data_IF_262505028241
#
_entry.id   IF_262505028241
#
_cell.length_a   1.000
_cell.length_b   1.000
_cell.length_c   1.000
_cell.angle_alpha   90.00
_cell.angle_beta   90.00
_cell.angle_gamma   90.00
#
_symmetry.space_group_name_H-M   'P 1'
#
loop_
_entity.id
_entity.type
_entity.pdbx_description
1 polymer ?
#
# COMPACT_ATOMS: atom_id res chain seq x y z
N UNK A 1 6.86 18.18 1.35
CA UNK A 1 6.73 17.06 1.14
C UNK A 1 7.29 15.90 0.93
N UNK A 2 7.27 14.99 1.86
CA UNK A 2 8.05 13.83 1.79
C UNK A 2 6.90 12.41 1.88
N UNK A 3 6.83 11.51 1.25
CA UNK A 3 6.16 10.38 1.04
C UNK A 3 7.24 9.01 1.31
N UNK A 4 6.62 8.16 2.00
CA UNK A 4 6.41 6.48 2.40
C UNK A 4 5.56 5.78 1.32
N UNK A 5 6.46 5.26 0.15
CA UNK A 5 5.35 4.56 -0.39
C UNK A 5 5.31 3.00 -0.14
N UNK A 6 4.67 2.52 -0.66
CA UNK A 6 4.23 0.43 -0.43
C UNK A 6 4.01 -0.11 -1.55
N UNK A 7 4.59 -1.06 -1.83
CA UNK A 7 3.84 -2.32 -2.84
C UNK A 7 3.84 -3.34 -2.06
N UNK A 8 2.82 -4.05 -1.88
CA UNK A 8 2.55 -5.32 -1.13
C UNK A 8 1.63 -6.07 -2.00
N UNK A 9 2.13 -7.53 -1.53
CA UNK A 9 1.38 -8.97 -1.58
C UNK A 9 0.68 -8.80 -0.75
N UNK A 10 -1.11 -9.30 -0.98
CA UNK A 10 -1.85 -9.55 0.04
C UNK A 10 -2.57 -10.46 -0.28
N UNK A 11 -3.09 -11.54 0.31
CA UNK A 11 -3.63 -12.69 0.02
C UNK A 11 -5.31 -12.44 -0.10
N UNK A 12 -5.92 -12.32 -1.67
CA UNK A 12 -6.95 -12.15 -1.90
C UNK A 12 -8.25 -12.22 -0.80
N UNK A 13 -8.23 -13.52 -0.16
CA UNK A 13 -8.87 -14.49 0.78
C UNK A 13 -8.93 -13.05 2.01
N UNK A 14 -7.65 -12.19 2.08
CA UNK A 14 -7.79 -11.48 3.31
C UNK A 14 -7.78 -9.55 2.98
N UNK A 15 -7.97 -9.79 1.67
CA UNK A 15 -9.02 -8.42 1.70
C UNK A 15 -9.10 -7.64 3.37
N UNK A 16 -10.81 -7.93 3.71
CA UNK A 16 -10.85 -7.55 4.70
C UNK A 16 -10.10 -7.23 5.67
N UNK A 17 -9.25 -8.01 6.30
CA UNK A 17 -8.61 -8.09 6.66
C UNK A 17 -7.35 -7.09 6.98
N UNK A 18 -6.42 -6.52 5.71
CA UNK A 18 -5.95 -6.10 5.40
C UNK A 18 -6.24 -4.73 5.27
N UNK A 19 -7.81 -4.49 5.02
CA UNK A 19 -8.58 -3.22 5.10
C UNK A 19 -8.45 -2.67 7.01
N UNK A 20 -8.92 -3.61 7.78
CA UNK A 20 -8.85 -3.63 9.43
C UNK A 20 -7.58 -3.33 10.01
N UNK A 21 -6.35 -3.85 9.63
CA UNK A 21 -5.11 -3.66 9.41
C UNK A 21 -4.67 -2.42 9.41
N UNK A 22 -5.04 -1.77 8.13
CA UNK A 22 -4.32 -0.58 7.37
C UNK A 22 -4.92 0.76 8.16
N UNK A 23 -6.61 0.83 8.32
CA UNK A 23 -7.78 1.30 9.17
C UNK A 23 -6.91 1.94 10.45
N UNK A 24 -6.14 1.28 11.18
CA UNK A 24 -5.36 0.86 12.94
C UNK A 24 -4.41 1.87 12.61
N UNK A 25 -3.34 1.54 11.44
CA UNK A 25 -2.48 1.91 11.03
C UNK A 25 -2.44 3.24 10.73
N UNK A 26 -3.08 3.36 9.66
CA UNK A 26 -3.78 5.09 9.41
C UNK A 26 -3.83 6.26 10.64
N UNK A 27 -5.18 5.80 11.21
CA UNK A 27 -4.95 6.52 11.72
C UNK A 27 -4.03 6.97 13.24
N UNK A 28 -3.35 6.26 13.27
CA UNK A 28 -1.73 6.50 14.25
C UNK A 28 -1.10 7.31 13.38
N UNK A 29 -0.59 7.03 12.23
CA UNK A 29 0.13 7.94 11.31
C UNK A 29 -0.31 9.43 11.38
N UNK A 30 -1.37 9.37 10.87
CA UNK A 30 -2.77 10.70 10.28
C UNK A 30 -2.02 11.67 12.50
N UNK A 31 -2.15 10.97 13.19
CA UNK A 31 -1.77 11.54 15.20
C UNK A 31 -0.61 11.78 15.13
N UNK A 32 0.33 11.35 14.32
CA UNK A 32 1.92 11.59 14.31
C UNK A 32 2.39 12.32 13.34
N UNK A 33 1.36 13.46 12.42
CA UNK A 33 1.30 14.71 11.68
C UNK A 33 1.52 13.84 10.21
N UNK A 34 0.84 12.85 9.63
CA UNK A 34 0.76 12.49 8.06
C UNK A 34 -0.16 13.31 7.92
N UNK A 35 -0.27 13.96 6.44
CA UNK A 35 -1.49 14.66 5.96
C UNK A 35 -2.49 13.92 4.88
N UNK A 36 -1.94 12.78 4.29
CA UNK A 36 -2.86 11.98 3.75
C UNK A 36 -2.43 10.64 3.48
N UNK A 37 -3.06 9.37 3.94
CA UNK A 37 -3.08 8.15 3.73
C UNK A 37 -4.06 7.74 2.40
N UNK A 38 -3.20 6.80 1.51
CA UNK A 38 -3.75 5.96 0.56
C UNK A 38 -3.73 4.58 0.64
N UNK A 39 -4.44 3.80 0.40
CA UNK A 39 -4.83 2.10 0.62
C UNK A 39 -5.48 1.83 -0.99
N UNK A 40 -4.76 1.19 -1.96
CA UNK A 40 -5.49 1.37 -3.36
C UNK A 40 -5.25 -0.10 -3.82
N UNK A 41 -6.60 -0.86 -3.47
CA UNK A 41 -6.07 -2.79 -3.96
C UNK A 41 -6.01 -2.14 -5.22
N UNK A 42 -5.15 -3.41 -5.96
CA UNK A 42 -5.17 -3.68 -6.95
C UNK A 42 -6.33 -4.33 -7.98
N UNK A 43 -7.04 -3.51 -9.60
CA UNK A 43 -8.49 -4.23 -10.03
C UNK A 43 -7.83 -4.37 -11.47
N UNK A 44 -7.11 -3.44 -12.32
CA UNK A 44 -6.67 -3.59 -13.37
C UNK A 44 -5.26 -3.26 -13.30
N UNK A 45 -4.39 -4.33 -13.11
CA UNK A 45 -3.12 -4.55 -12.97
C UNK A 45 -2.37 -5.44 -14.84
N UNK A 46 -2.06 -4.70 -15.28
CA UNK A 46 -1.41 -5.87 -16.34
C UNK A 46 -0.14 -6.02 -16.15
N UNK A 47 -0.24 -8.08 -16.55
CA UNK A 47 1.22 -8.47 -16.52
C UNK A 47 2.40 -7.86 -17.37
N UNK A 48 3.67 -7.93 -17.16
CA UNK A 48 4.71 -7.71 -17.93
C UNK A 48 5.31 -8.78 -18.41
N UNK A 49 6.36 -8.38 -19.03
CA UNK A 49 7.43 -9.74 -20.03
C UNK A 49 8.46 -9.61 -18.89
N UNK A 50 8.68 -8.15 -18.63
CA UNK A 50 10.38 -8.01 -17.81
C UNK A 50 10.13 -7.29 -16.63
N UNK A 51 9.03 -6.47 -16.48
CA UNK A 51 8.89 -5.69 -14.89
C UNK A 51 7.26 -6.11 -15.16
N UNK A 52 6.19 -5.65 -13.92
CA UNK A 52 5.14 -5.02 -13.48
C UNK A 52 5.10 -5.10 -12.12
N UNK A 53 3.76 -4.73 -11.38
CA UNK A 53 3.77 -4.41 -10.25
C UNK A 53 3.60 -5.82 -9.36
N UNK A 54 3.23 -6.78 -10.17
CA UNK A 54 2.89 -8.42 -9.79
C UNK A 54 4.59 -8.81 -9.34
N UNK A 55 5.41 -8.80 -10.39
CA UNK A 55 6.71 -9.11 -10.38
C UNK A 55 7.40 -8.24 -8.86
N UNK A 56 6.96 -6.98 -8.96
CA UNK A 56 8.38 -6.31 -8.23
C UNK A 56 7.49 -6.56 -6.75
N UNK A 57 6.39 -7.30 -6.58
CA UNK A 57 6.69 -7.98 -4.96
C UNK A 57 6.13 -9.23 -5.10
N UNK A 58 6.86 -10.01 -5.98
CA UNK A 58 6.77 -11.44 -6.10
C UNK A 58 5.19 -11.98 -5.91
N UNK A 59 4.58 -11.43 -6.19
CA UNK A 59 2.94 -11.60 -5.71
C UNK A 59 2.90 -13.34 -6.58
N UNK A 60 2.42 -14.37 -5.94
CA UNK A 60 1.42 -15.20 -6.77
C UNK A 60 -0.01 -15.18 -7.43
N UNK A 61 -0.50 -16.08 -7.36
CA UNK A 61 -1.62 -16.12 -7.86
C UNK A 61 -2.93 -16.00 -7.18
N UNK A 62 -2.87 -16.17 -5.90
CA UNK A 62 -3.76 -15.89 -5.30
C UNK A 62 -3.52 -14.90 -4.12
N UNK A 63 -2.67 -13.96 -4.60
CA UNK A 63 -2.24 -12.66 -3.72
C UNK A 63 -2.93 -11.25 -5.25
N UNK A 64 -3.46 -10.36 -4.50
CA UNK A 64 -3.37 -9.15 -5.18
C UNK A 64 -2.44 -7.80 -4.75
N UNK A 65 -2.03 -6.89 -5.36
CA UNK A 65 -0.91 -6.49 -5.28
C UNK A 65 -1.92 -5.03 -4.59
N UNK A 66 -0.91 -4.22 -3.54
CA UNK A 66 -1.65 -2.92 -3.09
C UNK A 66 -0.51 -2.05 -2.92
N UNK A 67 -0.87 -1.01 -3.75
CA UNK A 67 -0.18 0.05 -3.94
C UNK A 67 -0.69 1.12 -3.17
N UNK A 68 0.08 1.42 -1.92
CA UNK A 68 0.14 2.68 -0.70
C UNK A 68 1.10 3.85 -0.31
N UNK A 69 0.24 4.53 0.19
CA UNK A 69 1.24 6.18 0.35
C UNK A 69 0.98 6.68 1.92
N UNK A 70 1.91 7.25 2.38
CA UNK A 70 1.92 8.07 3.22
C UNK A 70 2.53 9.28 2.99
N UNK A 71 1.70 10.44 3.15
CA UNK A 71 1.98 12.10 2.68
C UNK A 71 2.37 12.53 3.87
N UNK A 72 3.11 13.21 3.99
CA UNK A 72 3.78 14.03 5.48
C UNK A 72 4.31 15.20 4.94
N UNK A 73 3.91 16.29 5.65
CA UNK A 73 4.38 17.61 5.47
C UNK A 73 6.15 17.87 4.73
N UNK A 74 7.17 17.11 5.53
CA UNK A 74 8.36 17.13 5.54
C UNK A 74 8.96 15.62 6.13
N UNK A 75 10.59 15.87 5.66
CA UNK A 75 10.95 14.42 6.18
C UNK A 75 11.54 14.33 7.31
N UNK A 76 11.37 15.71 8.30
CA UNK A 76 11.53 15.28 9.62
C UNK A 76 10.64 15.05 11.07
N UNK A 77 9.25 15.50 10.04
CA UNK A 77 7.80 15.08 10.59
C UNK A 77 7.70 13.42 11.11
N UNK A 78 8.19 12.93 9.36
CA UNK A 78 8.51 11.18 9.55
C UNK A 78 9.12 10.52 10.59
#
# INVERSE_FOLDING_TARGET
>A
MYIDGFLIAVPKANKEKFIEHAKKGDSVFMDLGATRILECWGDDIPDGKVTDFRRAVKANDDEAVVFSWIEWPDKATR
#
